data_IF_796722195049
#
_entry.id   IF_796722195049
#
_cell.length_a   1.000
_cell.length_b   1.000
_cell.length_c   1.000
_cell.angle_alpha   90.00
_cell.angle_beta   90.00
_cell.angle_gamma   90.00
#
_symmetry.space_group_name_H-M   'P 1'
#
loop_
_entity.id
_entity.type
_entity.pdbx_description
1 polymer ?
#
# COMPACT_ATOMS: atom_id res chain seq x y z
N UNK A 1 40.77 -6.72 -10.90
CA UNK A 1 39.69 -5.64 -11.11
C UNK A 1 38.23 -6.82 -11.34
N UNK A 2 37.66 -6.73 -10.05
CA UNK A 2 36.61 -7.78 -9.92
C UNK A 2 35.38 -7.26 -11.19
N UNK A 3 35.12 -8.13 -11.68
CA UNK A 3 33.82 -8.36 -12.82
C UNK A 3 32.68 -7.43 -12.55
N UNK A 4 32.48 -7.86 -10.74
CA UNK A 4 31.21 -8.09 -9.92
C UNK A 4 31.20 -6.61 -9.95
N UNK A 5 32.14 -5.59 -9.86
CA UNK A 5 32.22 -4.39 -9.31
C UNK A 5 32.00 -3.91 -10.50
N UNK A 6 32.39 -4.26 -11.47
CA UNK A 6 32.19 -3.15 -12.96
C UNK A 6 30.44 -3.41 -13.10
N UNK A 7 29.95 -4.85 -12.85
CA UNK A 7 28.44 -4.94 -12.85
C UNK A 7 27.77 -4.03 -11.92
N UNK A 8 27.97 -4.17 -10.70
CA UNK A 8 27.47 -2.70 -9.90
C UNK A 8 27.57 -1.55 -10.44
N UNK A 9 28.68 -1.51 -10.66
CA UNK A 9 29.03 0.22 -11.13
C UNK A 9 28.09 0.97 -12.43
N UNK A 10 27.66 -0.30 -13.50
CA UNK A 10 27.09 -0.01 -14.64
C UNK A 10 25.34 0.05 -14.24
N UNK A 11 24.99 -0.98 -13.08
CA UNK A 11 23.91 -0.73 -12.66
C UNK A 11 23.94 0.62 -12.00
N UNK A 12 24.55 1.26 -11.00
CA UNK A 12 24.36 2.56 -10.43
C UNK A 12 24.08 3.29 -11.29
N UNK A 13 24.63 3.31 -12.39
CA UNK A 13 25.18 4.10 -13.85
C UNK A 13 23.81 4.33 -14.58
N UNK A 14 23.23 3.02 -14.73
CA UNK A 14 22.47 2.83 -15.99
C UNK A 14 20.92 2.96 -15.31
N UNK A 15 21.13 2.15 -14.19
CA UNK A 15 19.25 1.80 -13.74
C UNK A 15 19.23 2.28 -12.66
N UNK A 16 20.07 3.37 -11.82
CA UNK A 16 19.65 5.27 -11.61
C UNK A 16 18.51 5.19 -10.68
N UNK A 17 18.54 4.19 -9.55
CA UNK A 17 18.11 4.99 -8.39
C UNK A 17 18.55 6.55 -8.05
N UNK A 18 20.29 6.25 -8.80
CA UNK A 18 21.34 7.03 -8.85
C UNK A 18 21.41 7.86 -10.34
N UNK A 19 20.36 7.62 -11.39
CA UNK A 19 20.66 8.45 -12.47
C UNK A 19 20.00 10.00 -11.96
N UNK A 20 18.98 9.92 -11.09
CA UNK A 20 17.59 11.74 -10.71
C UNK A 20 19.11 12.32 -10.15
N UNK A 21 18.68 13.38 -10.37
CA UNK A 21 19.89 14.02 -9.66
C UNK A 21 19.66 13.88 -8.08
N UNK A 22 20.11 13.92 -7.04
CA UNK A 22 20.17 14.12 -5.54
C UNK A 22 18.98 14.50 -5.27
N UNK A 23 17.71 15.65 -5.49
CA UNK A 23 16.79 16.21 -5.13
C UNK A 23 16.02 15.52 -5.78
N UNK A 24 15.85 14.69 -6.77
CA UNK A 24 14.95 13.94 -7.57
C UNK A 24 14.46 12.35 -6.68
N UNK A 25 15.57 12.40 -6.24
CA UNK A 25 15.48 11.08 -5.41
C UNK A 25 14.21 11.03 -4.37
N UNK A 26 14.99 12.00 -3.15
CA UNK A 26 13.98 12.65 -2.44
C UNK A 26 12.50 12.90 -2.95
N UNK A 27 12.69 13.78 -3.95
CA UNK A 27 11.05 14.23 -4.84
C UNK A 27 9.90 12.90 -4.91
N UNK A 28 10.76 11.50 -5.33
CA UNK A 28 10.03 10.34 -5.99
C UNK A 28 9.78 9.48 -4.23
N UNK A 29 10.57 9.42 -3.68
CA UNK A 29 10.08 8.71 -2.11
C UNK A 29 9.08 9.43 -1.28
N UNK A 30 9.17 10.64 -1.27
CA UNK A 30 8.00 11.31 -1.06
C UNK A 30 6.73 11.06 -1.29
N UNK A 31 7.16 11.33 -3.03
CA UNK A 31 6.15 10.73 -3.67
C UNK A 31 5.31 9.34 -3.53
N UNK A 32 5.82 8.46 -3.29
CA UNK A 32 5.71 7.27 -2.94
C UNK A 32 5.12 6.85 -1.69
N UNK A 33 5.78 7.63 -0.92
CA UNK A 33 4.74 7.66 0.56
C UNK A 33 3.66 8.32 0.52
N UNK A 34 3.76 9.58 0.00
CA UNK A 34 2.31 9.98 0.21
C UNK A 34 1.30 9.71 -0.79
N UNK A 35 1.60 8.41 -2.08
CA UNK A 35 1.01 7.57 -2.37
C UNK A 35 0.16 6.57 -1.62
N UNK A 36 0.78 6.21 -1.02
CA UNK A 36 0.91 5.17 0.03
C UNK A 36 0.09 5.22 0.46
N UNK A 37 0.12 6.38 1.65
CA UNK A 37 -0.84 7.24 2.58
C UNK A 37 -2.07 7.81 2.10
N UNK A 38 -2.25 8.07 0.66
CA UNK A 38 -3.05 8.60 0.06
C UNK A 38 -3.89 6.96 -0.65
N UNK A 39 -3.40 6.11 -0.75
CA UNK A 39 -3.96 4.79 -1.11
C UNK A 39 -5.02 3.97 0.43
N UNK A 40 -3.66 4.16 1.11
CA UNK A 40 -3.97 3.13 2.58
C UNK A 40 -5.10 4.62 2.85
N UNK A 41 -5.39 5.54 3.19
CA UNK A 41 -6.50 6.25 3.58
C UNK A 41 -7.84 6.41 2.43
N UNK A 42 -8.09 6.25 1.49
CA UNK A 42 -9.11 6.09 0.63
C UNK A 42 -9.43 4.69 0.62
N UNK A 43 -8.05 3.64 0.99
CA UNK A 43 -8.54 2.24 0.85
C UNK A 43 -9.14 1.64 1.98
N UNK A 44 -8.35 2.36 3.48
CA UNK A 44 -8.96 1.55 4.35
C UNK A 44 -10.35 2.48 4.93
N UNK A 45 -10.85 3.56 4.46
CA UNK A 45 -11.97 3.97 3.92
C UNK A 45 -13.19 3.12 3.57
N UNK A 46 -12.41 2.21 1.76
CA UNK A 46 -13.44 1.32 1.37
C UNK A 46 -13.65 0.33 2.34
N UNK A 47 -12.48 -0.09 2.77
CA UNK A 47 -12.41 -1.55 3.54
C UNK A 47 -13.02 -1.54 5.01
N UNK A 48 -13.10 -0.30 5.52
CA UNK A 48 -13.86 -0.12 7.03
C UNK A 48 -15.29 -0.10 6.53
N UNK A 49 -15.81 0.29 5.15
CA UNK A 49 -17.40 0.48 4.91
C UNK A 49 -17.82 -0.92 4.56
N UNK A 50 -16.67 -1.61 3.80
CA UNK A 50 -17.02 -3.48 3.74
C UNK A 50 -16.90 -4.34 4.93
N UNK A 51 -16.43 -3.93 5.99
CA UNK A 51 -16.25 -4.41 7.12
C UNK A 51 -17.24 -4.01 8.22
N UNK A 52 -17.79 -3.12 7.99
CA UNK A 52 -18.92 -2.56 8.60
C UNK A 52 -20.37 -3.30 8.32
N UNK A 53 -20.54 -3.52 6.55
CA UNK A 53 -21.49 -4.09 6.10
C UNK A 53 -21.66 -5.94 6.58
N UNK A 54 -20.32 -6.36 6.78
CA UNK A 54 -19.83 -7.67 7.04
C UNK A 54 -20.30 -8.02 8.51
N UNK A 55 -20.16 -6.85 9.49
CA UNK A 55 -20.22 -6.81 10.92
C UNK A 55 -21.85 -6.74 10.50
N UNK A 56 -22.73 -5.64 9.97
CA UNK A 56 -23.85 -5.61 10.18
C UNK A 56 -25.04 -6.79 9.48
N UNK A 57 -24.13 -7.17 8.76
CA UNK A 57 -24.97 -8.21 7.79
C UNK A 57 -25.38 -10.10 9.23
N UNK A 58 -23.90 -10.05 9.96
CA UNK A 58 -24.01 -11.20 10.69
C UNK A 58 -24.59 -10.68 12.18
N UNK A 59 -24.67 -9.37 12.75
CA UNK A 59 -25.46 -9.10 13.81
C UNK A 59 -26.88 -9.17 13.37
N UNK A 60 -27.54 -9.32 12.03
CA UNK A 60 -28.89 -8.60 11.70
C UNK A 60 -29.40 -10.33 11.41
N UNK A 61 -28.22 -11.11 10.80
CA UNK A 61 -28.85 -12.72 10.96
C UNK A 61 -28.56 -13.50 12.04
N UNK A 62 -27.91 -13.12 13.20
CA UNK A 62 -28.19 -13.38 14.62
C UNK A 62 -29.31 -12.66 15.26
N UNK A 63 -29.73 -11.42 15.13
CA UNK A 63 -30.78 -10.95 15.88
C UNK A 63 -32.10 -11.95 15.12
N UNK A 64 -32.07 -12.05 14.15
CA UNK A 64 -33.32 -12.29 13.16
C UNK A 64 -33.66 -14.07 13.52
N UNK A 65 -32.44 -15.06 13.92
CA UNK A 65 -32.49 -16.38 14.67
C UNK A 65 -33.10 -16.03 15.42
N UNK A 66 -33.09 -15.42 16.88
CA UNK A 66 -33.23 -15.36 17.63
C UNK A 66 -34.91 -15.22 18.16
N UNK A 67 -35.15 -13.98 17.31
CA UNK A 67 -36.50 -13.84 17.34
C UNK A 67 -37.39 -15.04 16.85
N UNK A 68 -36.81 -15.63 15.70
CA UNK A 68 -37.47 -17.48 15.23
C UNK A 68 -37.53 -18.27 15.87
N UNK A 69 -36.72 -18.19 16.97
CA UNK A 69 -36.87 -19.41 18.31
C UNK A 69 -37.40 -18.85 19.77
N UNK A 70 -37.95 -17.73 19.83
CA UNK A 70 -38.37 -17.98 20.85
C UNK A 70 -40.40 -17.40 21.03
#
# INVERSE_FOLDING_TARGET
MNWIQRKIFLYNVTFGLYMLEWWERYLFNILIIVLLWFAFSNGSRSAAEFYRSHVRAKLGNHGSVIVLTT
#
